data_IF_227794113669
#
_entry.id   IF_227794113669
#
_cell.length_a   1.000
_cell.length_b   1.000
_cell.length_c   1.000
_cell.angle_alpha   90.00
_cell.angle_beta   90.00
_cell.angle_gamma   90.00
#
_symmetry.space_group_name_H-M   'P 1'
#
loop_
_entity.id
_entity.type
_entity.pdbx_description
1 polymer ?
#
# COMPACT_ATOMS: atom_id res chain seq x y z
N UNK A 1 9.04 -9.21 31.00
CA UNK A 1 10.45 -10.28 30.78
C UNK A 1 11.34 -10.17 30.03
N UNK A 2 10.75 -10.33 28.83
CA UNK A 2 11.66 -10.73 28.33
C UNK A 2 12.91 -9.65 27.03
N UNK A 3 12.19 -8.47 27.53
CA UNK A 3 13.24 -6.89 27.31
C UNK A 3 14.66 -7.20 28.30
N UNK A 4 14.04 -7.52 29.47
CA UNK A 4 15.08 -7.15 30.72
C UNK A 4 16.31 -8.46 29.89
N UNK A 5 15.83 -9.77 29.31
CA UNK A 5 16.85 -10.46 29.09
C UNK A 5 17.82 -10.12 28.40
N UNK A 6 17.57 -9.00 27.24
CA UNK A 6 18.28 -9.46 25.78
C UNK A 6 18.99 -8.17 26.26
N UNK A 7 18.69 -7.63 27.38
CA UNK A 7 19.63 -6.26 27.60
C UNK A 7 21.27 -6.65 28.10
N UNK A 8 21.08 -7.55 28.51
CA UNK A 8 22.72 -8.06 29.34
C UNK A 8 23.54 -9.13 28.49
N UNK A 9 23.41 -9.24 27.12
CA UNK A 9 24.14 -9.63 26.15
C UNK A 9 24.18 -8.61 24.65
N UNK A 10 24.17 -6.99 24.94
CA UNK A 10 24.12 -6.22 23.84
C UNK A 10 26.10 -6.08 23.78
N UNK A 11 26.25 -5.89 22.79
CA UNK A 11 27.76 -5.03 22.22
C UNK A 11 27.92 -4.00 22.56
N UNK A 12 29.18 -2.96 22.33
CA UNK A 12 29.31 -1.96 22.92
C UNK A 12 27.93 -0.48 21.95
N UNK A 13 28.14 0.56 22.95
CA UNK A 13 26.72 1.39 22.57
C UNK A 13 26.64 2.00 21.01
N UNK A 14 27.74 1.80 20.22
CA UNK A 14 28.00 1.86 18.69
C UNK A 14 27.28 0.88 18.26
N UNK A 15 27.73 -0.24 18.13
CA UNK A 15 26.79 -1.63 17.55
C UNK A 15 25.49 -1.72 18.40
N UNK A 16 25.71 -1.18 19.61
CA UNK A 16 23.87 -1.53 20.06
C UNK A 16 22.87 -0.61 19.10
N UNK A 17 23.09 0.45 19.21
CA UNK A 17 22.21 1.66 18.02
C UNK A 17 22.34 0.97 16.41
N UNK A 18 23.88 0.33 15.74
CA UNK A 18 23.65 -0.41 14.37
C UNK A 18 22.25 -1.34 14.64
N UNK A 19 23.07 -2.26 15.43
CA UNK A 19 21.76 -3.50 15.93
C UNK A 19 19.91 -3.03 16.12
N UNK A 20 19.35 -1.97 16.90
CA UNK A 20 18.18 -1.41 16.72
C UNK A 20 17.71 -0.79 15.59
N UNK A 21 18.68 -0.33 14.27
CA UNK A 21 18.31 0.34 13.04
C UNK A 21 18.42 -0.80 12.08
N UNK A 22 19.23 -1.94 12.59
CA UNK A 22 18.74 -3.18 11.73
C UNK A 22 17.43 -2.92 12.12
N UNK A 23 16.85 -3.75 13.23
CA UNK A 23 15.78 -4.27 13.82
C UNK A 23 14.56 -3.72 13.09
N UNK A 24 15.01 -2.10 13.21
CA UNK A 24 14.00 -1.41 12.87
C UNK A 24 13.83 -1.37 11.48
N UNK A 25 14.93 -1.10 10.58
CA UNK A 25 14.58 -1.43 8.87
C UNK A 25 14.02 -2.97 8.93
N UNK A 26 14.65 -4.28 9.51
CA UNK A 26 13.91 -5.19 9.09
C UNK A 26 12.48 -5.64 9.41
N UNK A 27 12.25 -4.99 10.54
CA UNK A 27 10.72 -4.70 11.15
C UNK A 27 10.17 -4.83 9.81
N UNK A 28 10.83 -3.74 8.79
CA UNK A 28 9.33 -2.79 8.05
C UNK A 28 9.72 -3.66 6.44
N UNK A 29 10.44 -4.87 6.28
CA UNK A 29 10.50 -5.10 5.45
C UNK A 29 9.35 -6.22 5.12
N UNK A 30 8.70 -5.89 3.53
CA UNK A 30 7.74 -6.31 3.38
C UNK A 30 7.85 -7.89 2.64
N UNK A 31 6.67 -8.93 3.24
CA UNK A 31 6.68 -10.00 2.75
C UNK A 31 7.72 -11.38 3.79
N UNK A 32 8.93 -10.63 4.11
CA UNK A 32 10.16 -11.14 5.04
C UNK A 32 10.59 -10.59 6.43
N UNK A 33 10.11 -9.42 6.54
CA UNK A 33 10.36 -8.65 7.76
C UNK A 33 9.73 -9.20 9.30
N UNK A 34 10.53 -8.75 9.79
CA UNK A 34 10.17 -9.05 11.11
C UNK A 34 8.57 -9.01 12.01
N UNK A 35 7.85 -8.59 11.35
CA UNK A 35 5.93 -8.17 11.18
C UNK A 35 5.57 -9.37 10.72
N UNK A 36 6.20 -9.62 9.20
CA UNK A 36 5.54 -10.50 8.49
C UNK A 36 5.84 -12.67 9.58
N UNK A 37 7.05 -12.33 10.31
CA UNK A 37 7.49 -13.10 10.93
C UNK A 37 6.48 -13.85 12.38
N UNK A 38 6.19 -12.47 12.79
CA UNK A 38 5.69 -12.30 14.13
C UNK A 38 3.98 -12.76 13.95
N UNK A 39 3.73 -11.75 12.43
CA UNK A 39 2.06 -12.65 11.99
C UNK A 39 2.03 -14.34 11.85
N UNK A 40 2.84 -14.57 11.29
CA UNK A 40 2.62 -16.25 11.40
C UNK A 40 2.62 -16.76 12.41
N UNK A 41 3.64 -16.04 13.35
CA UNK A 41 3.88 -17.19 14.91
C UNK A 41 2.74 -16.57 15.64
N UNK A 42 1.71 -15.85 15.21
CA UNK A 42 0.71 -15.38 15.90
C UNK A 42 1.05 -14.19 16.91
N UNK A 43 2.04 -13.91 16.93
CA UNK A 43 2.43 -13.02 17.93
C UNK A 43 2.47 -11.23 17.67
N UNK A 44 1.53 -11.22 16.41
CA UNK A 44 0.86 -9.75 16.01
C UNK A 44 -0.38 -9.99 15.10
N UNK A 45 -1.13 -9.31 15.67
CA UNK A 45 -2.78 -9.36 15.37
C UNK A 45 -3.01 -8.83 13.70
N UNK A 46 -3.76 -9.91 13.13
CA UNK A 46 -3.44 -9.58 11.99
C UNK A 46 -5.15 -9.12 11.47
N UNK A 47 -5.62 -7.91 10.75
CA UNK A 47 -6.75 -7.41 10.51
C UNK A 47 -7.88 -7.96 9.70
N UNK A 48 -7.53 -8.45 8.86
CA UNK A 48 -7.72 -8.83 7.43
C UNK A 48 -7.14 -10.44 7.05
N UNK A 49 -8.22 -10.87 6.46
CA UNK A 49 -7.36 -12.23 5.83
C UNK A 49 -6.95 -12.16 4.27
N UNK A 50 -5.92 -13.10 4.06
CA UNK A 50 -5.31 -13.41 2.84
C UNK A 50 -6.04 -13.08 1.45
N UNK A 51 -7.17 -13.67 1.58
CA UNK A 51 -8.23 -13.60 0.62
C UNK A 51 -8.40 -12.18 0.49
N UNK A 52 -8.96 -11.49 1.48
CA UNK A 52 -9.41 -10.12 1.58
C UNK A 52 -8.53 -9.22 1.05
N UNK A 53 -7.64 -9.11 1.32
CA UNK A 53 -6.01 -8.16 0.54
C UNK A 53 -6.14 -8.49 -1.15
N UNK A 54 -5.83 -10.10 -1.25
CA UNK A 54 -6.05 -10.34 -2.42
C UNK A 54 -6.60 -9.80 -3.70
N UNK A 55 -8.01 -10.01 -3.07
CA UNK A 55 -9.58 -8.95 -3.56
C UNK A 55 -8.75 -7.53 -3.63
N UNK A 56 -8.89 -6.61 -2.61
CA UNK A 56 -8.91 -5.68 -2.75
C UNK A 56 -7.61 -4.89 -3.28
N UNK A 57 -6.37 -5.90 -3.59
CA UNK A 57 -5.55 -5.58 -4.76
C UNK A 57 -5.68 -5.49 -6.03
N UNK A 58 -7.22 -5.99 -6.74
CA UNK A 58 -7.78 -6.11 -7.88
C UNK A 58 -8.95 -5.34 -8.04
N UNK A 59 -9.82 -5.00 -7.04
CA UNK A 59 -10.88 -4.01 -6.76
C UNK A 59 -11.04 -2.92 -5.81
N UNK A 60 -10.77 -1.63 -6.46
CA UNK A 60 -11.08 -0.60 -5.86
C UNK A 60 -12.58 -0.74 -4.97
N UNK A 61 -12.21 0.16 -3.98
CA UNK A 61 -13.48 0.39 -2.65
C UNK A 61 -14.67 0.94 -3.31
N UNK A 62 -15.85 0.61 -3.10
CA UNK A 62 -17.18 0.50 -4.17
C UNK A 62 -17.68 2.06 -3.89
N UNK A 63 -17.05 2.61 -2.35
CA UNK A 63 -17.74 3.68 -2.03
C UNK A 63 -17.05 5.22 -1.84
N UNK A 64 -15.95 5.45 -3.25
CA UNK A 64 -15.18 5.97 -3.18
C UNK A 64 -14.51 6.50 -4.81
N UNK A 65 -14.53 7.75 -5.28
CA UNK A 65 -13.75 7.87 -6.41
C UNK A 65 -12.69 6.59 -7.19
N UNK A 66 -11.81 5.97 -6.29
CA UNK A 66 -11.35 4.96 -6.76
C UNK A 66 -12.11 4.10 -7.62
N UNK A 67 -13.16 3.86 -7.67
CA UNK A 67 -14.28 2.65 -8.06
C UNK A 67 -14.46 3.44 -9.54
N UNK A 68 -14.57 4.71 -9.90
CA UNK A 68 -14.88 5.28 -10.83
C UNK A 68 -13.34 4.72 -11.74
N UNK A 69 -12.30 5.31 -11.08
CA UNK A 69 -11.01 5.21 -11.80
C UNK A 69 -10.44 3.90 -11.99
N UNK A 70 -10.74 3.00 -11.24
CA UNK A 70 -10.34 1.87 -11.41
C UNK A 70 -10.92 0.78 -12.53
N UNK A 71 -12.36 1.31 -12.81
CA UNK A 71 -13.44 1.43 -14.01
C UNK A 71 -12.62 1.66 -15.36
N UNK A 72 -12.95 3.13 -15.18
CA UNK A 72 -11.84 3.72 -16.19
C UNK A 72 -10.46 3.00 -16.62
N UNK A 73 -9.54 2.71 -15.97
CA UNK A 73 -8.54 2.13 -15.95
C UNK A 73 -8.83 0.91 -17.33
N UNK A 74 -9.67 -0.15 -16.28
CA UNK A 74 -9.85 -1.38 -16.78
C UNK A 74 -10.39 -1.34 -18.24
N UNK A 75 -11.31 -0.59 -18.86
CA UNK A 75 -12.27 -0.58 -19.86
C UNK A 75 -11.01 0.20 -20.98
N UNK A 76 -10.40 0.90 -20.72
CA UNK A 76 -9.70 1.50 -21.48
C UNK A 76 -7.82 1.03 -21.75
N UNK A 77 -7.33 0.12 -20.48
CA UNK A 77 -6.38 -0.59 -20.70
C UNK A 77 -5.39 -0.55 -22.10
N UNK A 78 -7.13 -1.14 -23.32
CA UNK A 78 -6.25 -1.26 -24.35
C UNK A 78 -6.41 -0.27 -25.46
N UNK A 79 -7.08 0.62 -24.70
CA UNK A 79 -7.23 2.12 -25.85
C UNK A 79 -5.74 2.52 -26.60
N UNK A 80 -5.46 2.78 -27.75
CA UNK A 80 -4.82 3.45 -28.64
C UNK A 80 -5.12 4.85 -28.42
N UNK A 81 -4.22 5.85 -27.07
CA UNK A 81 -3.97 6.99 -27.09
C UNK A 81 -3.59 7.54 -25.98
N UNK A 82 -3.09 8.91 -25.77
CA UNK A 82 -2.79 9.50 -24.48
C UNK A 82 -3.38 9.45 -23.71
N UNK A 83 -3.73 8.96 -22.91
CA UNK A 83 -4.06 9.40 -21.20
C UNK A 83 -3.39 9.55 -20.26
N UNK A 84 -3.75 10.48 -19.03
CA UNK A 84 -2.97 10.25 -17.77
C UNK A 84 -4.16 10.45 -17.03
N UNK A 85 -3.79 9.62 -16.31
CA UNK A 85 -5.18 9.02 -14.76
C UNK A 85 -4.65 10.23 -13.21
N UNK A 86 -5.11 10.60 -13.51
CA UNK A 86 -4.90 11.12 -11.42
C UNK A 86 -5.84 10.78 -10.15
N UNK A 87 -5.86 11.18 -9.15
CA UNK A 87 -6.59 10.56 -8.11
C UNK A 87 -8.07 11.56 -8.49
N UNK A 88 -8.40 12.48 -9.27
CA UNK A 88 -9.14 12.97 -8.74
C UNK A 88 -10.10 13.28 -10.56
N UNK A 89 -9.03 12.71 -11.40
CA UNK A 89 -9.69 13.37 -13.31
C UNK A 89 -9.04 12.46 -14.03
N UNK A 90 -9.07 11.67 -15.12
CA UNK A 90 -8.80 11.42 -16.30
C UNK A 90 -8.30 12.94 -17.19
N UNK A 91 -7.23 12.96 -17.76
CA UNK A 91 -7.27 13.83 -18.98
C UNK A 91 -6.75 12.48 -20.51
N UNK A 92 -8.27 12.61 -20.91
CA UNK A 92 -7.35 11.84 -22.47
C UNK A 92 -7.17 12.68 -24.00
N UNK A 93 -6.32 12.70 -24.68
CA UNK A 93 -5.67 13.19 -25.47
C UNK A 93 -4.38 14.46 -25.58
N UNK A 94 -4.27 14.75 -26.20
CA UNK A 94 -3.06 15.76 -26.00
C UNK A 94 -2.61 17.27 -24.79
N UNK A 95 -2.33 17.41 -24.36
CA UNK A 95 -1.93 18.04 -23.02
C UNK A 95 -2.43 19.22 -23.35
N UNK A 96 -2.77 20.15 -24.45
CA UNK A 96 -3.62 21.31 -24.76
C UNK A 96 -4.70 21.18 -25.71
N UNK A 97 -5.08 20.03 -25.91
CA UNK A 97 -6.42 19.79 -26.45
C UNK A 97 -7.22 18.68 -25.94
N UNK A 98 -6.90 18.29 -25.15
CA UNK A 98 -7.31 16.59 -24.65
C UNK A 98 -8.53 17.05 -23.42
N UNK A 99 -9.72 16.10 -23.18
CA UNK A 99 -10.61 16.21 -22.81
C UNK A 99 -10.33 15.52 -21.14
N UNK A 100 -10.88 16.53 -20.22
CA UNK A 100 -10.47 16.72 -19.01
C UNK A 100 -12.01 15.52 -18.09
N UNK A 101 -12.09 14.44 -17.74
CA UNK A 101 -13.54 13.73 -17.29
C UNK A 101 -12.82 13.64 -15.89
N UNK A 102 -13.93 13.91 -14.71
CA UNK A 102 -13.63 14.44 -13.70
C UNK A 102 -14.10 12.84 -12.76
N UNK A 103 -13.67 12.20 -11.77
CA UNK A 103 -14.27 10.82 -10.62
C UNK A 103 -14.79 11.16 -9.66
N UNK A 104 -15.95 12.43 -10.06
CA UNK A 104 -16.62 12.49 -9.10
C UNK A 104 -18.19 11.39 -8.59
N UNK A 105 -18.58 10.87 -7.95
CA UNK A 105 -19.85 10.50 -8.61
C UNK A 105 -20.84 11.96 -8.56
N UNK A 106 -22.13 11.67 -8.67
CA UNK A 106 -23.08 12.19 -8.85
C UNK A 106 -23.84 12.64 -7.91
N UNK A 107 -23.58 11.87 -6.30
CA UNK A 107 -23.62 12.75 -5.17
C UNK A 107 -23.19 13.81 -4.18
N UNK A 108 -21.98 14.14 -4.80
CA UNK A 108 -20.87 14.83 -4.27
C UNK A 108 -20.23 14.34 -3.47
N UNK A 109 -20.51 12.96 -2.90
CA UNK A 109 -19.39 12.01 -2.21
C UNK A 109 -18.25 11.70 -3.19
#
# INVERSE_FOLDING_TARGET
>A
QLLKSAEQELPPVSDRQAVLKTLDLCYHELDQGYLAEMEREGLAAVLLTTEALEEAMKEPPEDSPALLRGRWIRDHRTARGPARVGWTRVQVGPRLQGRVIEFRRPDGR
#
